data_IF_148991306830
#
_entry.id   IF_148991306830
#
_cell.length_a   1.000
_cell.length_b   1.000
_cell.length_c   1.000
_cell.angle_alpha   90.00
_cell.angle_beta   90.00
_cell.angle_gamma   90.00
#
_symmetry.space_group_name_H-M   'P 1'
#
loop_
_entity.id
_entity.type
_entity.pdbx_description
1 polymer ?
#
# COMPACT_ATOMS: atom_id res chain seq x y z
N UNK A 1 9.93 32.97 0.34
CA UNK A 1 9.13 32.25 0.01
C UNK A 1 9.08 31.27 -0.65
N UNK A 2 9.10 30.09 -0.10
CA UNK A 2 9.57 28.75 -0.37
C UNK A 2 8.61 28.40 -1.71
N UNK A 3 8.94 27.82 -2.60
CA UNK A 3 8.18 27.17 -3.56
C UNK A 3 7.67 26.15 -2.89
N UNK A 4 6.25 25.99 -2.58
CA UNK A 4 5.33 24.71 -2.37
C UNK A 4 4.97 24.17 -3.44
N UNK A 5 6.47 23.21 -3.73
CA UNK A 5 5.79 22.31 -4.21
C UNK A 5 4.80 20.85 -4.45
N UNK A 6 3.86 21.51 -5.27
CA UNK A 6 2.38 21.04 -5.41
C UNK A 6 2.58 19.52 -4.85
N UNK A 7 2.24 18.83 -3.80
CA UNK A 7 2.49 17.82 -3.54
C UNK A 7 1.49 16.97 -4.64
N UNK A 8 1.82 15.97 -5.40
CA UNK A 8 1.40 15.31 -6.51
C UNK A 8 1.25 14.02 -6.10
N UNK A 9 0.01 13.60 -6.39
CA UNK A 9 -0.42 11.80 -6.21
C UNK A 9 0.32 11.16 -6.77
N UNK A 10 0.87 9.86 -6.65
CA UNK A 10 1.94 9.10 -6.83
C UNK A 10 1.57 7.61 -7.56
N UNK A 11 1.25 7.63 -8.87
CA UNK A 11 0.56 6.06 -9.14
C UNK A 11 1.13 5.25 -8.58
N UNK A 12 0.38 3.65 -8.14
CA UNK A 12 1.36 2.57 -7.69
C UNK A 12 1.66 1.56 -8.84
N UNK A 13 2.80 0.94 -8.92
CA UNK A 13 3.33 0.07 -10.23
C UNK A 13 2.21 -1.32 -10.07
N UNK A 14 1.26 -1.23 -9.55
CA UNK A 14 0.15 -2.28 -9.02
C UNK A 14 -0.89 -2.70 -10.04
N UNK A 15 -1.35 -1.80 -10.84
CA UNK A 15 -2.18 -2.10 -12.71
C UNK A 15 -1.49 -3.09 -13.33
N UNK A 16 -2.79 -4.23 -13.13
CA UNK A 16 -2.98 -5.52 -13.82
C UNK A 16 -2.33 -6.49 -12.68
N UNK A 17 -1.89 -6.29 -11.57
CA UNK A 17 -1.33 -7.22 -10.69
C UNK A 17 -2.29 -7.84 -9.94
N UNK A 18 -2.44 -9.15 -9.75
CA UNK A 18 -3.33 -9.96 -9.39
C UNK A 18 -3.00 -9.79 -7.37
N UNK A 19 -3.61 -9.74 -6.42
CA UNK A 19 -3.60 -10.36 -5.30
C UNK A 19 -3.22 -11.86 -4.73
N UNK A 20 -2.10 -12.33 -4.49
CA UNK A 20 -1.74 -13.51 -4.27
C UNK A 20 -1.98 -13.87 -3.08
N UNK A 21 -1.42 -12.93 -2.05
CA UNK A 21 -1.71 -13.46 -0.62
C UNK A 21 -2.11 -12.11 0.19
N UNK A 22 -3.08 -12.95 1.41
CA UNK A 22 -3.18 -11.48 2.73
C UNK A 22 -2.60 -12.07 3.94
N UNK A 23 -1.48 -11.20 4.30
CA UNK A 23 -1.02 -11.55 5.43
C UNK A 23 -1.41 -11.15 6.72
N UNK A 24 -2.23 -11.64 8.00
CA UNK A 24 -3.05 -11.12 8.95
C UNK A 24 -1.97 -11.11 10.18
N UNK A 25 -1.31 -9.94 10.47
CA UNK A 25 -0.46 -10.37 11.66
C UNK A 25 -0.97 -8.70 12.43
N UNK A 26 0.11 -8.14 13.15
CA UNK A 26 -0.39 -6.93 14.18
C UNK A 26 -0.80 -5.52 12.48
N UNK A 27 -0.57 -6.11 11.26
CA UNK A 27 -1.18 -5.30 10.57
C UNK A 27 -1.71 -6.43 9.06
N UNK A 28 -2.14 -5.30 8.38
CA UNK A 28 -2.65 -6.33 6.93
C UNK A 28 -1.79 -6.11 5.97
N UNK A 29 -0.77 -7.12 5.05
CA UNK A 29 -0.19 -7.27 4.07
C UNK A 29 -0.83 -7.60 3.07
N UNK A 30 -0.18 -6.87 2.31
CA UNK A 30 -1.41 -7.61 0.46
C UNK A 30 -0.18 -7.99 -0.21
N UNK A 31 0.35 -8.80 -0.50
CA UNK A 31 1.45 -9.25 -1.73
C UNK A 31 0.63 -9.68 -3.25
N UNK A 32 1.58 -9.11 -4.32
CA UNK A 32 1.46 -9.39 -5.36
C UNK A 32 2.43 -9.71 -5.59
N UNK A 33 2.45 -11.42 -6.48
CA UNK A 33 3.95 -12.13 -6.77
C UNK A 33 3.60 -12.50 -8.58
N UNK A 34 3.96 -12.14 -9.05
CA UNK A 34 4.31 -12.22 -10.44
C UNK A 34 5.46 -12.35 -10.92
N UNK A 35 5.73 -13.48 -11.64
CA UNK A 35 7.52 -13.50 -12.65
C UNK A 35 8.55 -13.48 -11.41
N UNK A 36 8.40 -14.27 -9.93
CA UNK A 36 9.21 -14.70 -8.84
C UNK A 36 9.29 -12.94 -8.58
N UNK A 37 8.92 -12.35 -8.81
CA UNK A 37 8.95 -10.70 -8.28
C UNK A 37 7.80 -10.47 -7.31
N UNK A 38 8.17 -9.96 -6.30
CA UNK A 38 7.46 -9.17 -5.34
C UNK A 38 7.13 -7.89 -4.53
N UNK A 39 5.55 -7.26 -4.91
CA UNK A 39 5.56 -5.97 -4.08
C UNK A 39 4.36 -6.20 -3.14
N UNK A 40 4.73 -5.41 -2.00
CA UNK A 40 3.85 -5.28 -1.05
C UNK A 40 3.19 -3.89 -0.31
N UNK A 41 1.81 -4.47 -0.15
CA UNK A 41 1.22 -2.87 0.27
C UNK A 41 0.80 -3.56 2.07
N UNK A 42 1.30 -2.60 3.22
CA UNK A 42 1.22 -2.83 4.12
C UNK A 42 0.07 -1.93 5.46
N UNK A 43 -0.89 -2.43 5.82
CA UNK A 43 -1.89 -1.53 6.78
C UNK A 43 -1.24 -1.36 7.34
N UNK A 44 -1.44 -0.49 8.42
CA UNK A 44 -1.28 -0.45 9.89
C UNK A 44 -2.40 0.41 10.52
N UNK A 45 -2.96 0.59 10.10
CA UNK A 45 -4.37 2.02 10.62
C UNK A 45 -5.74 1.37 10.27
N UNK A 46 -6.59 1.67 10.36
CA UNK A 46 -8.00 1.15 9.94
C UNK A 46 -8.34 1.85 8.74
N UNK A 47 -8.92 0.82 7.58
CA UNK A 47 -9.17 1.11 6.54
C UNK A 47 -10.36 0.77 5.64
N UNK A 48 -11.08 1.24 5.12
CA UNK A 48 -12.14 1.46 4.51
C UNK A 48 -11.69 0.49 3.20
N UNK A 49 -12.97 -0.50 3.43
CA UNK A 49 -13.27 -2.03 2.11
C UNK A 49 -14.55 -1.30 1.65
N UNK A 50 -14.99 -0.76 0.37
CA UNK A 50 -16.59 -0.71 0.01
C UNK A 50 -16.41 -1.81 -1.22
N UNK A 51 -17.51 -2.55 -1.54
CA UNK A 51 -17.64 -3.65 -2.65
C UNK A 51 -19.43 -4.09 -1.84
N UNK A 52 -19.78 -3.66 -3.46
CA UNK A 52 -20.90 -3.61 -4.54
C UNK A 52 -22.06 -3.11 -2.95
N UNK A 53 -22.34 -2.24 -2.87
CA UNK A 53 -22.94 -1.66 -1.57
C UNK A 53 -22.94 -1.76 -0.58
N UNK A 54 -22.16 -1.72 0.21
CA UNK A 54 -21.34 -1.59 1.52
C UNK A 54 -20.45 -1.12 1.70
N UNK A 55 -20.27 -0.17 2.34
CA UNK A 55 -19.01 0.95 2.38
C UNK A 55 -18.94 0.30 3.94
N UNK A 56 -17.45 -0.50 4.36
CA UNK A 56 -16.99 -1.01 5.65
C UNK A 56 -15.62 -0.70 6.18
N UNK A 57 -15.95 0.13 7.00
CA UNK A 57 -14.30 0.07 7.71
C UNK A 57 -13.87 -0.95 8.74
N UNK A 58 -12.67 -1.38 8.37
CA UNK A 58 -12.10 -2.89 8.58
C UNK A 58 -10.91 -2.05 9.44
N UNK A 59 -11.28 -2.69 10.93
CA UNK A 59 -10.02 -2.56 12.31
C UNK A 59 -8.97 -3.26 11.91
N UNK A 60 -7.56 -3.07 11.83
CA UNK A 60 -6.62 -4.15 11.83
C UNK A 60 -6.62 -5.05 13.44
N UNK A 61 -7.05 -4.62 14.53
CA UNK A 61 -7.13 -5.23 15.84
C UNK A 61 -8.64 -6.00 15.70
N UNK A 62 -9.67 -6.43 15.28
CA UNK A 62 -10.61 -7.26 14.78
C UNK A 62 -10.40 -7.94 13.98
N UNK A 63 -10.33 -8.97 14.56
CA UNK A 63 -10.10 -10.38 13.64
C UNK A 63 -11.52 -10.71 12.48
N UNK A 64 -12.58 -10.35 12.97
CA UNK A 64 -13.88 -10.77 11.84
C UNK A 64 -13.83 -9.30 10.93
N UNK A 65 -13.01 -8.61 11.10
CA UNK A 65 -12.60 -7.51 10.15
C UNK A 65 -11.95 -8.11 9.15
N UNK A 66 -10.63 -8.11 9.48
CA UNK A 66 -9.34 -8.94 8.87
C UNK A 66 -9.89 -10.27 8.15
N UNK A 67 -10.80 -11.22 8.49
CA UNK A 67 -11.28 -12.06 7.72
C UNK A 67 -12.16 -11.98 6.14
N UNK A 68 -12.88 -10.37 6.33
CA UNK A 68 -12.96 -9.82 5.24
C UNK A 68 -11.94 -8.91 4.43
N UNK A 69 -10.80 -8.76 4.35
CA UNK A 69 -9.73 -8.35 3.82
C UNK A 69 -9.35 -9.65 3.25
N UNK A 70 -9.42 -10.64 3.37
CA UNK A 70 -9.19 -12.37 2.45
C UNK A 70 -10.39 -11.59 1.32
N UNK A 71 -10.78 -11.61 1.05
CA UNK A 71 -11.92 -11.04 0.04
C UNK A 71 -11.18 -10.95 -1.11
N UNK A 72 -10.07 -10.53 -0.61
CA UNK A 72 -9.08 -9.19 -1.81
C UNK A 72 -8.31 -10.48 -2.94
N UNK A 73 -8.26 -11.43 -2.08
CA UNK A 73 -7.40 -12.65 -2.81
C UNK A 73 -7.98 -13.05 -4.20
N UNK A 74 -7.48 -12.78 -5.27
CA UNK A 74 -7.62 -13.25 -6.79
C UNK A 74 -8.14 -12.28 -7.47
N UNK A 75 -8.47 -10.66 -6.71
CA UNK A 75 -8.59 -9.25 -7.32
C UNK A 75 -7.62 -8.92 -7.86
N UNK A 76 -7.91 -8.09 -9.28
CA UNK A 76 -6.60 -7.56 -9.70
C UNK A 76 -6.79 -5.95 -10.04
N UNK A 77 -6.00 -5.38 -9.69
CA UNK A 77 -5.91 -4.45 -9.34
C UNK A 77 -6.23 -3.55 -10.59
N UNK A 78 -7.14 -2.45 -10.92
CA UNK A 78 -7.26 -1.26 -11.87
C UNK A 78 -6.55 0.10 -11.95
N UNK A 79 -6.14 0.57 -10.67
CA UNK A 79 -5.60 1.63 -10.40
C UNK A 79 -5.24 1.58 -8.72
N UNK A 80 -4.55 2.12 -8.72
CA UNK A 80 -3.91 2.05 -7.18
C UNK A 80 -2.80 3.50 -6.90
N UNK A 81 -3.22 4.35 -5.73
CA UNK A 81 -2.98 5.67 -6.17
C UNK A 81 -2.53 6.19 -4.49
N UNK A 82 -1.33 6.86 -4.39
CA UNK A 82 -0.75 7.11 -2.94
C UNK A 82 -0.89 8.78 -3.24
N UNK A 83 -1.72 9.29 -2.48
CA UNK A 83 -2.53 10.28 -2.64
C UNK A 83 -1.52 11.39 -1.66
N UNK A 84 -1.18 12.89 -1.95
CA UNK A 84 -0.52 13.95 -1.70
C UNK A 84 -0.86 14.57 -0.14
N UNK A 85 -1.93 14.03 0.49
CA UNK A 85 -2.42 14.02 1.65
C UNK A 85 -2.19 12.78 2.66
N UNK A 86 -1.53 11.59 2.26
CA UNK A 86 -1.19 10.09 2.56
C UNK A 86 -2.08 9.37 2.94
N UNK A 87 -3.17 9.54 1.98
CA UNK A 87 -4.00 8.66 1.79
C UNK A 87 -3.55 7.68 0.59
N UNK A 88 -3.77 6.19 0.80
CA UNK A 88 -3.79 5.56 -0.45
C UNK A 88 -5.68 5.08 -0.98
N UNK A 89 -5.22 4.46 -2.47
CA UNK A 89 -6.57 4.22 -2.89
C UNK A 89 -6.19 3.03 -4.26
N UNK A 90 -7.17 1.92 -3.51
CA UNK A 90 -6.91 1.06 -4.35
C UNK A 90 -8.23 0.16 -5.32
N UNK A 91 -8.13 0.50 -6.21
CA UNK A 91 -9.16 -0.21 -7.44
C UNK A 91 -9.10 -1.22 -7.84
N UNK A 92 -10.00 -2.35 -7.80
CA UNK A 92 -9.63 -3.93 -8.35
C UNK A 92 -11.05 -3.71 -9.65
N UNK A 93 -10.94 -4.77 -10.14
CA UNK A 93 -11.43 -5.37 -11.52
C UNK A 93 -13.30 -5.63 -11.12
N UNK A 94 -13.12 -6.11 -9.80
CA UNK A 94 -14.82 -6.12 -9.79
C UNK A 94 -15.74 -5.03 -8.82
N UNK A 95 -14.75 -3.66 -9.14
CA UNK A 95 -14.94 -2.47 -8.54
C UNK A 95 -15.29 -2.32 -6.89
N UNK A 96 -14.46 -3.34 -6.07
CA UNK A 96 -14.06 -3.23 -5.04
C UNK A 96 -12.88 -2.30 -4.81
N UNK A 97 -13.26 -1.47 -3.69
CA UNK A 97 -12.32 0.21 -3.20
C UNK A 97 -11.60 -0.23 -1.80
N UNK A 98 -10.66 -0.24 -1.97
CA UNK A 98 -9.59 -0.04 -0.73
C UNK A 98 -9.26 0.99 -0.65
N UNK A 99 -9.12 1.77 0.81
CA UNK A 99 -8.66 3.43 0.98
C UNK A 99 -8.16 2.75 2.25
N UNK A 100 -7.35 3.86 2.41
CA UNK A 100 -6.12 4.06 3.64
C UNK A 100 -6.13 5.21 3.53
N UNK A 101 -7.30 6.56 4.68
CA UNK A 101 -6.99 7.86 5.21
C UNK A 101 -5.80 7.48 5.61
N UNK A 102 -5.03 9.09 6.02
CA UNK A 102 -3.85 9.42 6.34
C UNK A 102 -4.34 9.31 8.01
N UNK A 103 -3.22 8.58 8.71
CA UNK A 103 -3.08 9.06 10.39
C UNK A 103 -2.49 9.99 10.93
N UNK A 104 -3.37 10.98 12.02
CA UNK A 104 -2.67 11.87 12.65
C UNK A 104 -1.19 11.69 13.44
N UNK A 105 -1.25 10.61 13.67
CA UNK A 105 -0.01 10.13 15.19
C UNK A 105 0.85 9.14 14.31
N UNK A 106 0.45 8.27 13.47
CA UNK A 106 1.25 7.31 12.91
C UNK A 106 1.01 6.98 11.29
N UNK A 107 2.29 6.23 10.68
CA UNK A 107 2.25 5.61 9.17
C UNK A 107 1.21 4.75 9.40
N UNK A 108 0.20 5.28 8.42
CA UNK A 108 -0.71 4.85 7.55
C UNK A 108 -0.65 3.15 6.93
N UNK A 109 -0.09 3.61 5.74
CA UNK A 109 0.23 1.92 4.86
C UNK A 109 1.80 2.57 4.63
N UNK A 110 2.65 1.56 3.97
CA UNK A 110 3.90 1.45 2.98
C UNK A 110 3.12 0.77 2.38
N UNK A 111 3.82 1.13 0.98
CA UNK A 111 4.12 -0.07 -0.44
C UNK A 111 5.45 0.00 -0.43
N UNK A 112 5.83 -1.47 -0.83
CA UNK A 112 7.49 -2.30 -1.02
C UNK A 112 7.29 -2.19 -2.49
N UNK A 113 8.37 -2.15 -2.98
CA UNK A 113 8.58 -2.51 -4.94
C UNK A 113 9.23 -3.59 -4.79
N UNK A 114 9.23 -4.43 -5.64
CA UNK A 114 10.48 -5.72 -5.65
C UNK A 114 12.21 -4.79 -6.12
N UNK A 115 12.04 -3.84 -6.42
CA UNK A 115 13.43 -2.87 -6.47
C UNK A 115 13.64 -2.46 -5.32
N UNK A 116 13.39 -2.86 -4.37
CA UNK A 116 14.04 -2.12 -2.84
C UNK A 116 13.48 -0.93 -2.58
N UNK A 117 12.50 -0.04 -3.90
CA UNK A 117 11.96 1.54 -3.59
C UNK A 117 10.51 1.25 -3.12
N UNK A 118 10.32 2.75 -2.56
CA UNK A 118 8.83 2.23 -1.61
C UNK A 118 8.27 3.40 -1.51
N UNK A 119 6.68 3.71 -0.79
CA UNK A 119 6.38 4.87 -0.48
C UNK A 119 5.56 4.39 0.89
N UNK A 120 5.41 5.25 1.56
CA UNK A 120 4.85 5.33 3.17
C UNK A 120 4.48 6.30 3.34
N UNK A 121 3.07 6.35 4.18
CA UNK A 121 2.73 7.49 4.54
C UNK A 121 2.70 8.08 5.53
N UNK A 122 2.98 9.41 5.85
CA UNK A 122 3.63 10.10 6.96
C UNK A 122 3.04 10.33 7.84
N UNK A 123 3.04 10.00 9.25
CA UNK A 123 2.22 10.78 10.65
C UNK A 123 1.94 12.13 10.24
N UNK A 124 0.99 12.45 10.56
CA UNK A 124 0.30 13.65 9.88
C UNK A 124 -0.37 13.78 8.67
N UNK A 125 -0.09 13.34 7.81
CA UNK A 125 -0.49 13.11 6.22
C UNK A 125 0.87 13.41 5.71
N UNK A 126 0.87 13.59 3.91
CA UNK A 126 1.90 13.46 3.07
C UNK A 126 2.62 11.85 2.76
N UNK A 127 3.52 12.02 1.89
CA UNK A 127 4.06 10.83 1.54
C UNK A 127 5.59 10.84 1.63
N UNK A 128 6.26 9.87 2.23
CA UNK A 128 8.06 10.03 2.07
C UNK A 128 7.95 8.77 1.15
N UNK A 129 9.09 8.92 0.24
CA UNK A 129 9.59 7.80 -1.05
C UNK A 129 11.44 7.55 -0.83
N UNK A 130 11.29 6.22 -0.75
CA UNK A 130 13.02 5.83 -1.12
C UNK A 130 13.26 4.75 -1.80
N UNK A 131 14.34 4.84 -2.53
CA UNK A 131 14.99 4.06 -3.36
C UNK A 131 16.48 3.36 -2.56
N UNK A 132 16.15 2.72 -2.31
CA UNK A 132 17.75 1.30 -1.64
C UNK A 132 18.71 1.62 -2.88
N UNK A 133 19.79 2.46 -2.94
CA UNK A 133 20.63 2.55 -3.43
C UNK A 133 21.96 0.91 -3.61
N UNK A 134 22.30 0.95 -4.82
CA UNK A 134 22.93 -0.71 -4.59
C UNK A 134 23.84 -0.43 -3.95
N UNK A 135 24.15 -1.71 -2.45
CA UNK A 135 25.28 -1.50 -2.33
C UNK A 135 26.54 -1.70 -3.05
N UNK A 136 27.61 -0.56 -3.20
CA UNK A 136 28.95 -0.76 -3.38
C UNK A 136 29.69 -2.11 -3.60
N UNK A 137 29.70 -3.34 -4.60
CA UNK A 137 30.28 -4.02 -4.70
C UNK A 137 31.63 -4.15 -3.95
N UNK A 138 31.97 -4.42 -2.45
CA UNK A 138 33.33 -4.69 -1.53
C UNK A 138 34.04 -5.17 -2.54
N UNK A 139 35.58 -3.80 -2.73
CA UNK A 139 36.42 -4.52 -3.72
C UNK A 139 37.08 -5.11 -2.59
N UNK A 140 37.13 -6.02 -2.78
CA UNK A 140 38.12 -7.49 -2.42
C UNK A 140 39.47 -6.97 -1.91
N UNK A 141 39.85 -7.07 -1.27
CA UNK A 141 41.07 -6.80 -0.51
C UNK A 141 42.44 -7.70 -0.93
N UNK A 142 43.59 -7.46 -1.45
CA UNK A 142 44.47 -8.50 -2.40
C UNK A 142 44.68 -8.83 -1.13
#
# INVERSE_FOLDING_TARGET
MESHDEAKDIPLPLRGKTVSRCIVDSALGIDFIEEGQRSTIRIERPFLLRALGADKSLSIGRVEDMGKALLLIGKTVTKALARSDGALGVVFDDGTILSVPPDALSEAWEFAGPDRSGIVSLAGGGLSTWVEAERPKSRGKP
#
